data_IF_827473232499
#
_entry.id   IF_827473232499
#
_cell.length_a   1.000
_cell.length_b   1.000
_cell.length_c   1.000
_cell.angle_alpha   90.00
_cell.angle_beta   90.00
_cell.angle_gamma   90.00
#
_symmetry.space_group_name_H-M   'P 1'
#
loop_
_entity.id
_entity.type
_entity.pdbx_description
1 polymer ?
#
# COMPACT_ATOMS: atom_id res chain seq x y z
N UNK A 1 -24.96 0.92 10.47
CA UNK A 1 -24.31 2.69 9.81
C UNK A 1 -22.91 2.60 10.10
N UNK A 2 -22.04 2.57 9.33
CA UNK A 2 -20.83 3.25 9.63
C UNK A 2 -20.42 4.27 9.67
N UNK A 3 -19.56 4.81 10.91
CA UNK A 3 -19.23 6.24 11.31
C UNK A 3 -17.75 6.06 10.84
N UNK A 4 -17.42 7.33 10.33
CA UNK A 4 -16.09 8.00 9.89
C UNK A 4 -15.33 7.50 11.13
N UNK A 5 -15.70 7.61 12.38
CA UNK A 5 -14.62 7.03 13.29
C UNK A 5 -14.41 5.57 13.94
N UNK A 6 -15.26 4.91 12.72
CA UNK A 6 -14.76 3.18 12.93
C UNK A 6 -13.56 3.23 11.63
N UNK A 7 -13.44 4.14 11.01
CA UNK A 7 -12.53 3.86 9.59
C UNK A 7 -11.33 4.19 10.45
N UNK A 8 -9.97 2.92 9.83
CA UNK A 8 -8.68 3.05 10.10
C UNK A 8 -7.96 3.22 8.90
N UNK A 9 -6.93 3.98 8.51
CA UNK A 9 -5.84 3.80 7.52
C UNK A 9 -4.80 3.19 7.89
N UNK A 10 -4.53 2.19 7.08
CA UNK A 10 -3.14 1.59 7.24
C UNK A 10 -2.44 1.94 5.93
N UNK A 11 -0.88 2.80 6.66
CA UNK A 11 -0.16 3.37 5.68
C UNK A 11 1.20 3.21 6.11
N UNK A 12 2.11 3.32 5.48
CA UNK A 12 3.84 3.71 5.78
C UNK A 12 4.45 4.81 5.89
N UNK A 13 3.87 5.74 6.29
CA UNK A 13 3.97 7.82 5.83
C UNK A 13 5.29 8.29 5.16
N UNK A 14 5.40 7.36 3.88
CA UNK A 14 7.03 7.60 3.12
C UNK A 14 6.48 8.92 2.23
N UNK A 15 6.93 9.73 2.41
CA UNK A 15 6.55 10.84 1.04
C UNK A 15 6.18 10.33 -0.08
N UNK A 16 4.82 11.04 -0.49
CA UNK A 16 4.56 10.66 -1.66
C UNK A 16 2.87 10.09 -1.27
N UNK A 17 2.38 9.01 -2.16
CA UNK A 17 1.36 8.84 -1.83
C UNK A 17 0.86 8.03 -0.74
N UNK A 18 1.49 7.81 0.08
CA UNK A 18 1.31 7.66 1.51
C UNK A 18 0.87 8.81 2.82
N UNK A 19 1.74 9.58 2.69
CA UNK A 19 1.92 11.17 3.31
C UNK A 19 0.40 11.61 2.77
N UNK A 20 0.05 11.85 1.39
CA UNK A 20 -1.13 12.10 1.23
C UNK A 20 -2.12 11.29 1.73
N UNK A 21 -2.37 9.73 1.55
CA UNK A 21 -3.22 8.96 2.24
C UNK A 21 -3.54 9.70 3.80
N UNK A 22 -2.48 9.90 4.59
CA UNK A 22 -2.54 10.10 5.74
C UNK A 22 -3.04 11.34 6.08
N UNK A 23 -2.33 12.17 5.26
CA UNK A 23 -3.15 13.91 5.26
C UNK A 23 -5.05 13.63 5.22
N UNK A 24 -5.03 12.92 4.20
CA UNK A 24 -6.47 12.78 3.51
C UNK A 24 -7.11 11.75 4.43
N UNK A 25 -6.97 11.47 5.60
CA UNK A 25 -7.61 10.74 6.66
C UNK A 25 -7.39 11.81 7.63
N UNK A 26 -6.44 12.56 8.02
CA UNK A 26 -6.60 13.60 9.09
C UNK A 26 -7.62 14.56 8.64
N UNK A 27 -7.77 14.96 7.87
CA UNK A 27 -8.38 16.03 6.94
C UNK A 27 -10.78 16.08 7.06
N UNK A 28 -10.45 13.94 7.25
CA UNK A 28 -11.70 13.93 7.29
C UNK A 28 -12.07 13.01 8.62
N UNK A 29 -10.55 13.09 10.00
CA UNK A 29 -11.17 12.73 10.72
C UNK A 29 -11.15 11.20 11.18
N UNK A 30 -10.65 10.57 10.02
CA UNK A 30 -10.06 9.13 10.23
C UNK A 30 -8.87 8.86 11.09
N UNK A 31 -8.82 7.59 11.58
CA UNK A 31 -8.03 6.96 12.33
C UNK A 31 -6.49 6.42 11.32
N UNK A 32 -5.06 6.99 11.42
CA UNK A 32 -4.56 6.60 10.67
C UNK A 32 -3.66 5.58 11.34
N UNK A 33 -2.59 4.67 11.27
CA UNK A 33 -1.86 3.71 11.51
C UNK A 33 -0.92 3.79 10.39
N UNK A 34 0.93 4.19 10.97
CA UNK A 34 1.84 4.33 9.73
C UNK A 34 2.81 3.54 10.40
N UNK A 35 2.92 1.76 9.73
CA UNK A 35 3.82 1.18 9.82
C UNK A 35 5.59 1.93 9.38
N UNK A 36 6.71 1.68 10.47
CA UNK A 36 7.36 2.14 9.94
C UNK A 36 8.74 1.68 10.64
N UNK A 37 10.11 1.88 10.85
CA UNK A 37 11.22 1.25 11.21
C UNK A 37 11.76 2.27 11.89
N UNK A 38 13.38 2.41 12.52
CA UNK A 38 14.60 2.97 12.69
C UNK A 38 15.20 3.37 11.93
N UNK A 39 15.29 4.57 11.64
CA UNK A 39 15.98 5.11 10.48
C UNK A 39 15.29 5.73 9.20
N UNK A 40 14.12 5.03 8.97
CA UNK A 40 13.21 5.37 7.87
C UNK A 40 12.80 7.09 7.79
N UNK A 41 12.74 7.55 7.02
CA UNK A 41 12.43 9.05 7.05
C UNK A 41 10.75 9.25 6.10
N UNK A 42 10.21 9.44 7.44
CA UNK A 42 8.51 9.64 7.44
C UNK A 42 8.10 11.05 6.80
N UNK A 43 7.39 11.22 6.26
CA UNK A 43 6.78 12.41 6.19
C UNK A 43 5.19 12.66 7.13
N UNK A 44 5.21 11.98 7.91
CA UNK A 44 4.33 12.24 8.74
C UNK A 44 4.18 11.60 9.71
N UNK A 45 3.87 11.88 11.00
CA UNK A 45 4.01 11.27 12.67
C UNK A 45 2.93 11.02 13.18
N UNK A 46 1.84 11.25 12.56
CA UNK A 46 0.46 10.88 13.15
C UNK A 46 0.59 9.20 13.03
N UNK A 47 0.28 8.61 14.38
CA UNK A 47 -0.19 7.00 14.13
C UNK A 47 0.88 6.09 13.96
N UNK A 48 1.96 6.61 14.46
CA UNK A 48 3.51 6.19 14.41
C UNK A 48 3.48 4.49 14.61
N UNK A 49 3.93 3.65 14.08
CA UNK A 49 4.00 2.14 15.05
C UNK A 49 5.20 1.51 14.35
N UNK A 50 6.40 1.85 15.14
CA UNK A 50 7.69 1.43 15.02
C UNK A 50 7.81 -0.26 15.12
N UNK A 51 8.25 -0.70 13.92
CA UNK A 51 8.30 -2.26 13.98
C UNK A 51 10.12 -2.23 13.88
N UNK A 52 10.07 -3.31 14.88
CA UNK A 52 11.59 -4.19 15.03
C UNK A 52 12.06 -4.92 14.51
N UNK A 53 13.51 -5.30 14.55
CA UNK A 53 13.65 -6.47 13.92
C UNK A 53 13.07 -7.67 13.56
N UNK A 54 12.42 -8.02 14.38
CA UNK A 54 11.49 -9.25 14.13
C UNK A 54 10.92 -8.83 13.62
N UNK A 55 9.81 -8.00 14.31
CA UNK A 55 8.23 -7.76 13.30
C UNK A 55 8.63 -7.27 11.95
N UNK A 56 10.26 -6.51 11.54
CA UNK A 56 9.89 -6.76 10.25
C UNK A 56 10.25 -7.93 9.12
N UNK A 57 11.13 -8.94 9.89
CA UNK A 57 11.13 -10.37 9.64
C UNK A 57 9.98 -11.05 9.41
N UNK A 58 8.98 -11.11 9.86
CA UNK A 58 7.51 -11.73 9.86
C UNK A 58 7.19 -11.99 8.86
N UNK A 59 7.06 -10.84 7.62
CA UNK A 59 6.45 -11.06 6.26
C UNK A 59 7.65 -11.70 5.56
N UNK A 60 8.59 -11.98 5.62
CA UNK A 60 9.93 -12.27 4.80
C UNK A 60 9.65 -13.41 3.90
N UNK A 61 8.82 -14.61 4.46
CA UNK A 61 8.53 -15.55 3.66
C UNK A 61 7.52 -15.17 2.59
N UNK A 62 6.32 -14.28 2.87
CA UNK A 62 5.41 -14.23 1.55
C UNK A 62 6.04 -12.98 0.71
N UNK A 63 6.95 -12.48 1.10
CA UNK A 63 7.88 -11.18 0.35
C UNK A 63 8.81 -12.31 -0.60
N UNK A 64 9.03 -12.79 -0.30
CA UNK A 64 10.09 -13.96 -1.29
C UNK A 64 9.14 -15.06 -1.78
N UNK A 65 8.31 -14.84 -1.75
CA UNK A 65 6.90 -15.77 -2.62
C UNK A 65 6.06 -14.93 -3.59
N UNK A 66 6.35 -13.58 -2.89
CA UNK A 66 6.05 -12.39 -4.11
C UNK A 66 6.63 -12.08 -5.27
N UNK A 67 8.07 -12.00 -4.84
CA UNK A 67 9.27 -11.82 -5.30
C UNK A 67 9.32 -13.01 -6.43
N UNK A 68 9.12 -14.19 -6.15
CA UNK A 68 9.20 -15.17 -7.38
C UNK A 68 7.81 -14.90 -8.01
N UNK A 69 6.54 -14.81 -7.87
CA UNK A 69 5.28 -14.21 -8.89
C UNK A 69 5.15 -13.00 -9.59
N UNK A 70 6.42 -12.06 -8.89
CA UNK A 70 6.73 -10.96 -9.66
C UNK A 70 8.47 -11.03 -11.04
N UNK A 71 8.68 -12.56 -10.42
CA UNK A 71 10.06 -12.58 -11.11
C UNK A 71 10.87 -10.99 -10.90
N UNK A 72 11.34 -10.76 -9.48
CA UNK A 72 12.01 -10.02 -9.27
C UNK A 72 12.72 -10.60 -7.89
N UNK A 73 13.86 -9.85 -8.08
CA UNK A 73 14.81 -10.10 -7.14
C UNK A 73 14.77 -9.41 -5.69
N UNK A 74 13.93 -10.39 -4.41
CA UNK A 74 14.00 -9.44 -3.06
C UNK A 74 15.33 -8.85 -2.79
N UNK A 75 15.31 -7.46 -2.82
CA UNK A 75 16.52 -7.11 -2.43
C UNK A 75 17.36 -7.36 -0.91
N UNK A 76 18.65 -6.65 -0.76
CA UNK A 76 19.39 -7.21 0.51
C UNK A 76 19.70 -5.89 0.59
N UNK A 77 19.24 -4.90 -0.43
CA UNK A 77 19.38 -3.20 0.46
C UNK A 77 18.64 -3.05 1.89
N UNK A 78 19.28 -2.99 2.99
CA UNK A 78 18.95 -3.15 4.33
C UNK A 78 17.65 -1.68 4.24
N UNK A 79 17.88 -0.61 3.94
CA UNK A 79 16.80 0.35 3.92
C UNK A 79 15.59 0.46 2.53
N UNK A 80 15.74 -0.38 1.67
CA UNK A 80 14.60 -0.86 0.42
C UNK A 80 13.75 -1.94 1.18
N UNK A 81 14.89 -2.77 1.86
CA UNK A 81 14.11 -3.83 2.17
C UNK A 81 13.15 -3.80 3.37
N UNK A 82 13.50 -3.18 4.20
CA UNK A 82 12.62 -2.42 5.31
C UNK A 82 11.70 -2.02 4.94
N UNK A 83 11.42 -0.94 3.85
CA UNK A 83 10.37 0.00 3.20
C UNK A 83 9.13 -1.53 2.64
N UNK A 84 9.65 -2.50 2.13
CA UNK A 84 9.20 -3.37 1.19
C UNK A 84 8.43 -4.19 2.74
N UNK A 85 8.97 -4.87 3.89
CA UNK A 85 8.45 -5.48 5.07
C UNK A 85 7.50 -4.58 5.78
N UNK A 86 7.25 -3.05 5.57
CA UNK A 86 6.23 -2.70 5.83
C UNK A 86 5.01 -2.74 5.37
N UNK A 87 5.13 -2.99 3.74
CA UNK A 87 4.18 -2.79 3.48
C UNK A 87 3.69 -4.28 4.06
N UNK A 88 3.81 -5.57 4.25
CA UNK A 88 3.40 -6.75 4.44
C UNK A 88 2.45 -6.45 5.67
N UNK A 89 2.64 -5.41 6.73
CA UNK A 89 2.25 -4.83 7.70
C UNK A 89 0.70 -3.77 6.98
N UNK A 90 1.08 -3.50 6.21
CA UNK A 90 -0.13 -2.08 5.30
C UNK A 90 -0.85 -2.91 5.26
N UNK A 91 -0.64 -4.32 4.25
CA UNK A 91 -2.07 -4.89 3.71
C UNK A 91 -2.30 -6.07 4.10
N UNK A 92 -2.02 -6.27 5.46
CA UNK A 92 -2.05 -7.46 5.84
C UNK A 92 -3.23 -7.06 6.84
N UNK A 93 -3.01 -5.48 7.30
CA UNK A 93 -4.01 -5.26 8.27
C UNK A 93 -5.33 -4.43 7.29
N UNK A 94 -5.10 -4.13 6.44
CA UNK A 94 -6.32 -3.44 5.65
C UNK A 94 -6.96 -4.84 5.03
N UNK A 95 -8.19 -4.13 4.71
CA UNK A 95 -9.16 -5.46 4.27
C UNK A 95 -9.20 -5.05 2.91
N UNK A 96 -9.42 -3.75 2.27
CA UNK A 96 -9.37 -3.21 1.25
C UNK A 96 -8.05 -2.34 0.93
N UNK A 97 -7.62 -2.09 -0.54
CA UNK A 97 -6.30 -1.94 -0.54
C UNK A 97 -6.67 -0.83 -1.69
N UNK A 98 -5.65 0.37 -1.32
CA UNK A 98 -5.81 1.08 -2.60
C UNK A 98 -4.68 1.88 -2.65
N UNK A 99 -3.91 1.92 -4.17
CA UNK A 99 -3.08 2.16 -4.35
C UNK A 99 -2.87 3.15 -5.37
N UNK A 100 -1.41 4.13 -5.79
CA UNK A 100 -1.21 4.97 -6.30
C UNK A 100 0.44 4.54 -6.79
N UNK A 101 0.21 4.33 -8.53
CA UNK A 101 1.06 3.56 -9.06
C UNK A 101 0.92 3.63 -10.80
N UNK A 102 1.81 2.78 -11.26
CA UNK A 102 1.90 2.41 -12.56
C UNK A 102 1.45 1.04 -12.81
N UNK A 103 0.40 0.44 -13.36
CA UNK A 103 0.54 -1.27 -13.90
C UNK A 103 1.46 -1.19 -15.19
N UNK A 104 2.26 -2.02 -15.08
CA UNK A 104 2.92 -2.72 -16.15
C UNK A 104 2.07 -3.70 -17.44
N UNK A 105 2.58 -3.86 -18.43
CA UNK A 105 2.59 -4.72 -19.59
C UNK A 105 2.51 -6.47 -18.50
N UNK A 106 3.08 -6.44 -17.71
CA UNK A 106 3.45 -8.10 -16.83
C UNK A 106 1.91 -7.82 -16.09
N UNK A 107 1.21 -6.85 -15.83
CA UNK A 107 0.25 -7.00 -15.14
C UNK A 107 0.39 -6.64 -13.37
N UNK A 108 1.90 -6.39 -12.80
CA UNK A 108 2.29 -5.65 -12.03
C UNK A 108 2.55 -4.47 -11.87
N UNK A 109 2.56 -3.50 -10.44
CA UNK A 109 2.94 -2.29 -10.39
C UNK A 109 3.98 -2.14 -10.16
N UNK A 110 4.52 -1.21 -11.17
CA UNK A 110 6.13 -0.56 -10.91
C UNK A 110 6.61 -0.30 -9.56
N UNK A 111 8.08 -0.90 -9.59
CA UNK A 111 8.83 -0.12 -8.56
C UNK A 111 8.45 -1.33 -6.71
N UNK A 112 8.70 -0.10 -5.82
CA UNK A 112 8.54 -1.14 -4.48
C UNK A 112 6.82 -1.06 -4.35
N UNK A 113 6.15 -0.31 -4.78
CA UNK A 113 4.46 -0.16 -4.78
C UNK A 113 4.19 -2.02 -5.44
N UNK A 114 4.53 -2.22 -6.59
CA UNK A 114 4.40 -3.53 -6.69
C UNK A 114 4.22 -4.68 -5.85
N UNK A 115 5.10 -5.05 -4.67
CA UNK A 115 5.51 -5.75 -3.86
C UNK A 115 3.83 -5.85 -3.13
N UNK A 116 3.75 -4.82 -2.53
CA UNK A 116 2.03 -4.75 -2.05
C UNK A 116 1.24 -4.97 -2.45
N UNK A 117 0.98 -4.49 -3.65
CA UNK A 117 -0.13 -5.05 -4.79
C UNK A 117 0.12 -6.08 -4.72
N UNK A 118 1.36 -7.25 -5.14
CA UNK A 118 0.83 -8.18 -5.47
C UNK A 118 0.82 -9.03 -4.24
N UNK A 119 0.99 -8.83 -3.09
CA UNK A 119 1.18 -9.30 -1.98
C UNK A 119 -1.08 -9.07 -1.71
N UNK A 120 -1.15 -8.20 -2.28
CA UNK A 120 -2.52 -7.86 -1.90
C UNK A 120 -3.62 -9.04 -3.08
N UNK A 121 -3.01 -9.33 -4.22
CA UNK A 121 -3.39 -10.20 -5.02
C UNK A 121 -3.17 -11.56 -4.16
N UNK A 122 -2.59 -11.70 -3.61
CA UNK A 122 -1.82 -13.39 -2.60
C UNK A 122 -2.61 -13.64 -2.10
N UNK A 123 -3.52 -12.53 -0.99
CA UNK A 123 -4.13 -12.65 0.35
C UNK A 123 -5.37 -12.33 -0.14
N UNK A 124 -5.73 -12.39 -1.67
CA UNK A 124 -7.58 -12.18 -2.27
C UNK A 124 -8.14 -11.16 -1.72
N UNK A 125 -7.43 -9.95 -1.74
CA UNK A 125 -8.10 -8.73 -0.98
C UNK A 125 -8.06 -7.88 -2.61
N UNK A 126 -9.70 -7.11 -2.03
CA UNK A 126 -10.26 -5.82 -3.11
C UNK A 126 -9.04 -5.16 -3.28
N UNK A 127 -8.67 -5.07 -4.56
CA UNK A 127 -7.28 -4.17 -4.86
C UNK A 127 -7.69 -3.18 -5.86
N UNK A 128 -7.08 -1.76 -5.38
CA UNK A 128 -7.73 -0.55 -6.41
C UNK A 128 -6.08 0.24 -6.79
N UNK A 129 -6.44 0.23 -7.78
CA UNK A 129 -4.91 1.29 -8.02
C UNK A 129 -5.45 2.42 -9.20
N UNK A 130 -5.05 3.73 -8.36
CA UNK A 130 -5.07 5.02 -9.69
C UNK A 130 -3.69 4.16 -9.93
N UNK A 131 -3.74 4.35 -11.62
CA UNK A 131 -2.65 4.41 -12.93
C UNK A 131 -2.16 5.66 -13.29
N UNK A 132 -1.42 6.73 -12.27
CA UNK A 132 -0.98 7.53 -12.76
C UNK A 132 -0.47 8.11 -14.80
N UNK A 133 -0.27 7.37 -15.25
CA UNK A 133 -0.12 7.57 -16.66
C UNK A 133 -1.36 7.17 -17.10
N UNK A 134 -1.88 6.45 -17.14
CA UNK A 134 -3.47 6.42 -18.01
C UNK A 134 -4.80 7.40 -17.09
N UNK A 135 -4.47 7.71 -15.68
CA UNK A 135 -5.30 8.89 -14.85
C UNK A 135 -6.39 8.06 -14.81
N UNK A 136 -6.28 6.77 -14.03
CA UNK A 136 -7.67 6.20 -13.86
C UNK A 136 -7.72 5.39 -12.86
N UNK A 137 -8.99 5.14 -12.36
CA UNK A 137 -8.65 3.84 -11.18
C UNK A 137 -9.03 2.54 -12.03
N UNK A 138 -8.46 1.41 -11.29
CA UNK A 138 -8.44 0.05 -11.80
C UNK A 138 -8.61 -1.22 -10.52
N UNK A 139 -9.74 -2.01 -11.10
CA UNK A 139 -10.08 -2.99 -9.74
C UNK A 139 -9.53 -4.42 -10.67
N UNK A 140 -8.49 -5.30 -9.18
CA UNK A 140 -8.32 -6.22 -9.68
C UNK A 140 -9.12 -7.24 -9.72
N UNK A 141 -9.94 -8.34 -10.75
CA UNK A 141 -10.76 -8.42 -10.76
C UNK A 141 -10.19 -10.88 -10.43
N UNK A 142 -8.98 -10.64 -10.13
CA UNK A 142 -8.50 -11.84 -9.89
C UNK A 142 -7.94 -12.43 -11.35
N UNK A 143 -7.55 -11.72 -12.36
CA UNK A 143 -7.19 -12.30 -13.50
C UNK A 143 -6.53 -11.10 -14.35
N UNK A 144 -7.27 -10.08 -14.54
CA UNK A 144 -6.41 -9.22 -14.97
C UNK A 144 -6.97 -7.33 -14.32
N UNK A 145 -6.61 -6.30 -14.73
CA UNK A 145 -7.46 -4.95 -14.82
C UNK A 145 -8.61 -4.74 -14.99
N UNK A 146 -9.48 -4.14 -14.65
CA UNK A 146 -10.72 -3.47 -15.04
C UNK A 146 -10.60 -1.92 -14.66
N UNK A 147 -11.22 -0.99 -15.91
CA UNK A 147 -11.11 0.25 -15.96
C UNK A 147 -12.32 0.75 -14.53
N UNK A 148 -12.49 1.23 -13.83
CA UNK A 148 -13.66 2.00 -12.90
C UNK A 148 -13.44 3.58 -13.31
N UNK A 149 -12.94 4.20 -14.11
CA UNK A 149 -13.00 5.11 -14.19
C UNK A 149 -12.16 6.37 -13.52
N UNK A 150 -12.50 7.35 -13.50
CA UNK A 150 -11.57 8.47 -13.07
C UNK A 150 -11.91 8.96 -11.38
N UNK A 151 -13.10 8.38 -11.19
CA UNK A 151 -13.71 8.48 -9.40
C UNK A 151 -13.14 7.52 -8.41
N UNK A 152 -12.24 7.90 -7.66
CA UNK A 152 -11.95 6.71 -6.52
C UNK A 152 -13.34 5.81 -5.91
N UNK A 153 -12.77 4.98 -6.11
CA UNK A 153 -14.20 4.05 -5.35
C UNK A 153 -14.03 4.02 -3.77
N UNK A 154 -15.77 4.19 -3.52
CA UNK A 154 -15.81 3.89 -2.41
C UNK A 154 -14.64 2.86 -1.32
N UNK A 155 -14.65 3.86 -0.57
CA UNK A 155 -14.23 2.56 0.77
C UNK A 155 -15.52 2.12 1.71
N UNK A 156 -15.76 1.07 1.44
CA UNK A 156 -16.56 0.01 1.71
C UNK A 156 -16.44 -0.70 3.35
N UNK A 157 -15.22 -0.75 4.13
CA UNK A 157 -14.42 -1.61 4.45
C UNK A 157 -13.60 -0.61 6.01
N UNK A 158 -14.11 -0.63 7.29
CA UNK A 158 -13.77 0.32 8.22
C UNK A 158 -11.92 -0.08 8.16
N UNK A 159 -11.83 -0.87 7.54
CA UNK A 159 -9.77 -1.13 7.99
C UNK A 159 -9.06 -1.29 6.70
N UNK A 160 -8.68 -0.21 6.05
CA UNK A 160 -8.27 -0.12 4.50
C UNK A 160 -6.58 0.57 4.73
N UNK A 161 -6.53 0.15 3.23
CA UNK A 161 -5.14 0.56 2.91
C UNK A 161 -4.48 1.51 2.05
N UNK A 162 -3.62 2.14 2.71
CA UNK A 162 -3.44 3.58 1.87
C UNK A 162 -1.79 3.31 1.20
N UNK A 163 -1.77 3.03 -0.03
CA UNK A 163 -0.11 2.92 -0.54
C UNK A 163 0.47 3.69 -1.54
N UNK A 164 1.45 3.63 -1.88
CA UNK A 164 1.65 3.90 -3.37
C UNK A 164 3.15 4.68 -3.68
N UNK A 165 3.29 5.18 -4.69
CA UNK A 165 4.98 6.01 -5.05
C UNK A 165 5.26 7.12 -4.51
N UNK A 166 6.66 7.25 -4.27
CA UNK A 166 7.10 8.32 -3.56
C UNK A 166 6.83 9.63 -4.45
N UNK A 167 6.32 9.41 -6.03
CA UNK A 167 6.58 10.30 -7.13
C UNK A 167 5.17 10.33 -7.27
N UNK A 168 4.05 11.02 -6.59
CA UNK A 168 2.57 11.54 -7.11
C UNK A 168 2.36 12.22 -8.00
N UNK A 169 1.85 12.23 -9.30
CA UNK A 169 1.94 13.19 -10.49
C UNK A 169 0.52 14.22 -9.74
N UNK A 170 0.67 15.80 -9.77
CA UNK A 170 -0.44 16.78 -9.65
C UNK A 170 -1.80 16.52 -10.41
#
# INVERSE_FOLDING_TARGET
MMNKTDFILFSGAAPGAEAEFGASAERHGIEEVNFTFDGHTEARRRGIRVLNHEELQAGDVSLEYVSTLMNRRYTDSPTIRKILQTLWYQVNHGQEIYVIGVILEDKTVRGGTGWGAEFAKLCNKPLFVFDQDKDGWFEWTGRDWKSIGKDAPAITHPHFTGTGTRQVHD
#
